data_IF_579823593588
#
_entry.id   IF_579823593588
#
_cell.length_a   1.000
_cell.length_b   1.000
_cell.length_c   1.000
_cell.angle_alpha   90.00
_cell.angle_beta   90.00
_cell.angle_gamma   90.00
#
_symmetry.space_group_name_H-M   'P 1'
#
loop_
_entity.id
_entity.type
_entity.pdbx_description
1 polymer ?
#
# COMPACT_ATOMS: atom_id res chain seq x y z
N UNK A 1 6.41 -5.59 16.45
CA UNK A 1 6.08 -6.78 16.11
C UNK A 1 4.35 -6.22 15.36
N UNK A 2 3.36 -5.59 15.96
CA UNK A 2 2.05 -5.59 15.59
C UNK A 2 2.22 -4.63 14.23
N UNK A 3 2.74 -3.66 14.34
CA UNK A 3 3.23 -2.30 13.29
C UNK A 3 3.36 -3.13 12.20
N UNK A 4 4.33 -4.22 11.88
CA UNK A 4 4.01 -4.92 10.61
C UNK A 4 3.05 -5.90 10.55
N UNK A 5 2.53 -6.86 11.06
CA UNK A 5 1.74 -7.76 11.05
C UNK A 5 0.16 -6.88 10.49
N UNK A 6 0.12 -5.79 11.36
CA UNK A 6 -1.06 -4.53 10.76
C UNK A 6 -1.15 -3.84 9.47
N UNK A 7 0.32 -3.85 9.35
CA UNK A 7 0.71 -3.39 7.49
C UNK A 7 0.20 -4.55 6.50
N UNK A 8 0.92 -5.88 6.85
CA UNK A 8 0.59 -7.28 6.11
C UNK A 8 -0.67 -7.22 5.71
N UNK A 9 -1.90 -6.94 7.04
CA UNK A 9 -3.14 -7.43 6.76
C UNK A 9 -3.48 -6.56 6.02
N UNK A 10 -3.11 -4.90 6.61
CA UNK A 10 -4.08 -4.01 5.29
C UNK A 10 -3.89 -3.88 4.26
N UNK A 11 -2.58 -4.04 3.45
CA UNK A 11 -1.83 -4.45 2.29
C UNK A 11 -2.80 -5.46 1.59
N UNK A 12 -3.26 -6.70 1.92
CA UNK A 12 -3.93 -7.57 1.53
C UNK A 12 -5.22 -7.33 1.07
N UNK A 13 -5.94 -6.45 1.86
CA UNK A 13 -7.56 -5.72 2.18
C UNK A 13 -7.19 -4.67 1.49
N UNK A 14 -6.24 -4.11 0.70
CA UNK A 14 -5.73 -2.67 -0.14
C UNK A 14 -5.31 -2.71 -1.16
N UNK A 15 -4.43 -4.03 -1.46
CA UNK A 15 -3.63 -4.55 -2.87
C UNK A 15 -4.56 -4.02 -3.95
N UNK A 16 -4.67 -3.60 -4.88
CA UNK A 16 -5.46 -3.36 -6.32
C UNK A 16 -4.28 -3.96 -7.48
N UNK A 17 -4.46 -4.89 -8.47
CA UNK A 17 -3.53 -5.04 -9.51
C UNK A 17 -3.96 -4.04 -10.35
N UNK A 18 -3.16 -3.49 -10.48
CA UNK A 18 -3.82 -2.25 -11.81
C UNK A 18 -3.25 -2.83 -13.58
N UNK A 19 -4.45 -3.42 -13.88
CA UNK A 19 -5.03 -3.91 -15.46
C UNK A 19 -3.50 -3.58 -16.44
N UNK A 20 -3.35 -2.35 -16.60
CA UNK A 20 -2.53 -1.57 -17.70
C UNK A 20 -1.06 -1.92 -17.44
N UNK A 21 -0.42 -2.14 -16.17
CA UNK A 21 1.28 -2.85 -15.94
C UNK A 21 1.08 -4.20 -15.04
N UNK A 22 0.22 -4.14 -14.44
CA UNK A 22 0.15 -5.60 -13.70
C UNK A 22 0.72 -5.65 -13.00
N UNK A 23 1.03 -4.51 -12.35
CA UNK A 23 1.41 -4.34 -10.93
C UNK A 23 0.78 -4.16 -9.66
N UNK A 24 1.30 -5.16 -8.36
CA UNK A 24 0.25 -4.80 -7.52
C UNK A 24 0.34 -3.54 -6.86
N UNK A 25 -0.19 -2.72 -6.22
CA UNK A 25 -0.32 -1.43 -5.93
C UNK A 25 -0.89 -1.34 -4.96
N UNK A 26 -0.78 -0.67 -3.72
CA UNK A 26 -0.95 -0.50 -2.19
C UNK A 26 -2.08 0.61 -2.51
N UNK A 27 -3.76 0.97 -2.43
CA UNK A 27 -4.26 1.63 -2.41
C UNK A 27 -4.58 2.45 -0.77
N UNK A 28 -3.98 4.12 -0.89
CA UNK A 28 -4.47 4.05 0.58
C UNK A 28 -5.77 5.27 0.36
N UNK A 29 -6.74 5.23 1.40
CA UNK A 29 -7.66 6.40 0.96
C UNK A 29 -7.66 8.04 1.43
N UNK A 30 -8.21 8.35 0.14
CA UNK A 30 -8.03 9.79 0.60
C UNK A 30 -8.72 10.10 2.13
N UNK A 31 -9.60 9.91 2.10
CA UNK A 31 -9.94 10.07 3.87
C UNK A 31 -9.37 9.76 4.89
N UNK A 32 -8.46 8.66 4.66
CA UNK A 32 -7.33 8.44 5.43
C UNK A 32 -6.15 8.25 5.09
N UNK A 33 -5.65 9.57 4.78
CA UNK A 33 -3.98 10.43 4.64
C UNK A 33 -3.43 10.01 5.70
N UNK A 34 -4.00 10.06 7.07
CA UNK A 34 -3.19 9.52 8.43
C UNK A 34 -2.68 7.84 8.27
N UNK A 35 -3.16 6.89 7.93
CA UNK A 35 -2.74 6.03 7.81
C UNK A 35 -1.51 5.40 6.01
N UNK A 36 -1.60 6.35 5.25
CA UNK A 36 -0.57 6.79 4.64
C UNK A 36 1.02 7.26 5.08
N UNK A 37 0.63 8.07 6.05
CA UNK A 37 2.14 8.86 6.61
C UNK A 37 2.54 7.77 7.95
N UNK A 38 1.19 7.17 8.51
CA UNK A 38 1.63 5.91 9.57
C UNK A 38 2.57 4.34 9.04
N UNK A 39 2.00 4.07 7.81
CA UNK A 39 2.80 3.04 6.85
C UNK A 39 3.55 3.29 5.67
N UNK A 40 3.77 4.57 5.72
CA UNK A 40 4.81 5.25 4.53
C UNK A 40 5.84 4.20 4.52
N UNK A 41 6.58 4.07 5.93
CA UNK A 41 8.16 3.88 6.12
C UNK A 41 8.02 2.10 5.65
N UNK A 42 6.91 1.55 5.49
CA UNK A 42 7.18 -0.17 5.67
C UNK A 42 6.31 0.03 4.43
N UNK A 43 5.75 0.93 3.77
CA UNK A 43 5.29 0.77 1.92
C UNK A 43 6.75 1.34 1.41
N UNK A 44 8.03 1.92 1.97
CA UNK A 44 8.97 1.75 1.26
C UNK A 44 9.98 0.77 1.05
N UNK A 45 9.33 0.05 2.31
CA UNK A 45 10.81 -1.42 2.17
C UNK A 45 9.99 -2.37 1.53
N UNK A 46 8.92 -2.10 1.33
CA UNK A 46 7.99 -3.31 0.80
C UNK A 46 7.71 -3.10 -0.55
N UNK A 47 7.52 -1.89 -0.90
CA UNK A 47 8.63 -1.59 -2.69
C UNK A 47 9.16 -2.26 -3.20
N UNK A 48 10.25 -1.81 -2.10
CA UNK A 48 11.49 -1.68 -2.60
C UNK A 48 11.97 -3.73 -2.49
N UNK A 49 11.55 -4.71 -1.53
CA UNK A 49 11.54 -5.94 -1.47
C UNK A 49 10.88 -6.57 -2.80
N UNK A 50 9.73 -6.09 -3.00
CA UNK A 50 8.53 -6.77 -3.40
C UNK A 50 8.36 -5.98 -4.91
N UNK A 51 8.94 -4.97 -5.49
CA UNK A 51 8.33 -4.35 -6.47
C UNK A 51 6.94 -3.48 -6.24
N UNK A 52 6.27 -3.51 -5.15
CA UNK A 52 4.96 -2.86 -5.20
C UNK A 52 4.89 -2.11 -4.98
N UNK A 53 4.67 -0.48 -5.94
CA UNK A 53 3.78 0.52 -5.70
C UNK A 53 2.78 0.53 -4.72
N UNK A 54 2.85 2.09 -4.21
CA UNK A 54 1.51 2.49 -3.30
C UNK A 54 1.39 3.86 -3.63
N UNK A 55 -0.13 4.09 -3.66
CA UNK A 55 -0.44 5.44 -3.90
C UNK A 55 -1.68 6.12 -2.94
N UNK A 56 -1.95 7.56 -2.76
CA UNK A 56 -3.17 8.19 -2.12
C UNK A 56 -3.82 8.34 -2.92
N UNK A 57 -5.36 7.47 -2.80
CA UNK A 57 -6.75 7.57 -4.02
C UNK A 57 -6.41 6.29 -4.66
N UNK A 58 -7.58 6.49 -5.57
CA UNK A 58 -8.04 5.07 -6.05
C UNK A 58 -7.42 5.79 -7.64
N UNK A 59 -6.87 5.21 -8.49
CA UNK A 59 -6.64 5.40 -9.64
C UNK A 59 -7.69 5.64 -10.51
N UNK A 60 -7.80 6.63 -10.67
CA UNK A 60 -9.27 7.14 -11.69
C UNK A 60 -8.59 6.87 -13.47
#
# INVERSE_FOLDING_TARGET
MFYGLSYVWFRQTRTEIWETDGNACVIFLEDKVYLYYFYRPLSYIDGAITGMRFHIGQHR
#
